data_IF_089927416500
#
_entry.id   IF_089927416500
#
_cell.length_a   1.000
_cell.length_b   1.000
_cell.length_c   1.000
_cell.angle_alpha   90.00
_cell.angle_beta   90.00
_cell.angle_gamma   90.00
#
_symmetry.space_group_name_H-M   'P 1'
#
loop_
_entity.id
_entity.type
_entity.pdbx_description
1 polymer ?
#
# COMPACT_ATOMS: atom_id res chain seq x y z
N UNK A 1 -20.99 69.96 6.54
CA UNK A 1 -21.65 71.33 7.62
C UNK A 1 -22.84 70.32 8.19
N UNK A 2 -23.17 70.17 8.86
CA UNK A 2 -24.06 70.32 9.89
C UNK A 2 -25.90 69.65 9.52
N UNK A 3 -26.27 69.14 9.83
CA UNK A 3 -26.71 69.07 11.01
C UNK A 3 -27.41 67.37 11.60
N UNK A 4 -27.66 67.32 13.23
CA UNK A 4 -28.01 66.21 13.47
C UNK A 4 -29.76 66.35 13.47
N UNK A 5 -30.61 64.93 13.72
CA UNK A 5 -31.14 65.28 14.64
C UNK A 5 -31.60 63.51 15.27
N UNK A 6 -31.84 63.44 16.81
CA UNK A 6 -32.03 62.56 17.47
C UNK A 6 -33.28 62.19 17.43
N UNK A 7 -34.06 60.92 17.23
CA UNK A 7 -35.13 60.17 17.87
C UNK A 7 -34.67 58.43 18.49
N UNK A 8 -34.82 58.79 19.49
CA UNK A 8 -34.81 57.56 20.41
C UNK A 8 -36.12 56.85 20.31
N UNK A 9 -35.92 55.42 19.54
CA UNK A 9 -37.03 54.40 19.60
C UNK A 9 -36.22 53.20 20.23
N UNK A 10 -36.78 53.00 21.85
CA UNK A 10 -36.29 51.96 22.84
C UNK A 10 -37.55 50.83 22.32
N UNK A 11 -37.03 49.82 21.68
CA UNK A 11 -37.96 48.88 21.87
C UNK A 11 -37.25 47.51 22.52
N UNK A 12 -37.50 47.30 23.65
CA UNK A 12 -37.34 46.01 24.39
C UNK A 12 -38.06 45.16 23.56
N UNK A 13 -37.65 43.80 22.97
CA UNK A 13 -38.11 43.25 22.96
C UNK A 13 -37.22 41.85 22.82
N UNK A 14 -37.62 40.52 23.69
CA UNK A 14 -36.59 39.77 24.11
C UNK A 14 -36.96 38.84 23.18
N UNK A 15 -35.82 38.09 22.39
CA UNK A 15 -36.08 37.09 21.65
C UNK A 15 -34.41 36.12 21.14
N UNK A 16 -34.31 35.40 22.24
CA UNK A 16 -33.13 34.26 21.34
C UNK A 16 -33.29 33.26 20.64
N UNK A 17 -32.58 33.61 19.28
CA UNK A 17 -32.36 31.73 18.57
C UNK A 17 -31.48 32.37 17.07
N UNK A 18 -30.75 31.86 17.56
CA UNK A 18 -29.85 31.59 15.76
C UNK A 18 -28.62 32.27 15.53
N UNK A 19 -27.58 31.41 15.67
CA UNK A 19 -26.32 31.93 15.22
C UNK A 19 -25.83 31.22 13.50
N UNK A 20 -26.16 32.57 12.56
CA UNK A 20 -25.81 31.96 11.41
C UNK A 20 -24.00 32.09 11.57
N UNK A 21 -23.66 30.26 11.06
CA UNK A 21 -22.61 30.15 10.18
C UNK A 21 -21.27 30.94 10.41
N UNK A 22 -20.13 30.54 10.95
CA UNK A 22 -19.46 30.67 10.68
C UNK A 22 -17.88 29.55 10.88
N UNK A 23 -17.62 29.26 9.23
CA UNK A 23 -16.56 28.11 9.58
C UNK A 23 -15.49 28.54 10.65
N UNK A 24 -15.21 27.06 10.96
CA UNK A 24 -13.74 26.75 11.85
C UNK A 24 -14.02 25.00 12.38
N UNK A 25 -12.93 24.38 12.13
CA UNK A 25 -12.12 23.40 12.62
C UNK A 25 -12.21 23.27 13.65
N UNK A 26 -13.18 22.01 14.11
CA UNK A 26 -12.67 21.16 15.39
C UNK A 26 -13.04 19.97 15.34
N UNK A 27 -12.20 19.53 14.73
CA UNK A 27 -12.40 17.71 14.73
C UNK A 27 -12.22 17.60 16.83
N UNK A 28 -12.92 16.74 17.24
CA UNK A 28 -12.63 16.32 18.80
C UNK A 28 -11.25 15.86 18.62
N UNK A 29 -10.68 16.43 19.83
CA UNK A 29 -9.79 16.03 20.66
C UNK A 29 -9.48 14.37 20.34
N UNK A 30 -7.94 13.65 19.97
CA UNK A 30 -7.01 12.98 20.63
C UNK A 30 -7.70 12.01 22.04
N UNK A 31 -7.43 10.60 21.73
CA UNK A 31 -7.94 9.35 22.36
C UNK A 31 -7.44 8.48 21.55
N UNK A 32 -5.86 7.98 22.16
CA UNK A 32 -5.51 6.52 21.63
C UNK A 32 -5.94 5.85 22.09
N UNK A 33 -6.57 5.06 20.81
CA UNK A 33 -6.69 3.53 20.97
C UNK A 33 -6.31 3.52 18.95
N UNK A 34 -4.62 3.36 19.17
CA UNK A 34 -4.78 3.10 17.69
C UNK A 34 -4.97 1.57 16.99
N UNK A 35 -6.49 1.33 16.81
CA UNK A 35 -6.67 0.64 15.67
C UNK A 35 -6.51 1.05 14.42
N UNK A 36 -5.62 0.61 13.99
CA UNK A 36 -5.24 1.23 12.39
C UNK A 36 -6.16 0.67 11.50
N UNK A 37 -6.78 2.13 11.33
CA UNK A 37 -7.74 2.32 9.96
C UNK A 37 -7.12 1.35 8.59
N UNK A 38 -7.82 0.58 9.50
CA UNK A 38 -7.43 -0.33 7.67
C UNK A 38 -8.41 -0.43 6.55
N UNK A 39 -9.04 0.89 6.57
CA UNK A 39 -9.82 1.21 5.37
C UNK A 39 -8.47 2.48 4.34
N UNK A 40 -7.41 2.86 5.31
CA UNK A 40 -6.18 3.37 4.28
C UNK A 40 -4.79 1.99 4.15
N UNK A 41 -4.88 1.36 4.58
CA UNK A 41 -3.86 0.24 4.53
C UNK A 41 -3.32 -0.24 3.06
N UNK A 42 -2.29 -0.39 2.82
CA UNK A 42 -1.76 -0.73 1.33
C UNK A 42 -1.78 -2.00 0.76
N UNK A 43 -2.02 -2.45 -0.24
CA UNK A 43 -2.77 -3.55 -0.73
C UNK A 43 -1.79 -4.32 -1.82
N UNK A 44 -0.94 -5.07 -1.53
CA UNK A 44 0.12 -5.76 -2.49
C UNK A 44 -0.96 -7.03 -3.01
N UNK A 45 -1.32 -6.53 -4.66
CA UNK A 45 -1.70 -7.60 -5.58
C UNK A 45 -0.61 -7.79 -6.90
N UNK A 46 -0.54 -9.13 -6.57
CA UNK A 46 0.07 -9.50 -7.93
C UNK A 46 -0.80 -9.75 -9.99
N UNK A 47 -0.06 -9.63 -10.22
CA UNK A 47 -0.43 -10.05 -11.53
C UNK A 47 -0.68 -11.53 -11.84
N UNK A 48 0.31 -12.02 -11.46
CA UNK A 48 0.30 -13.69 -11.16
C UNK A 48 1.35 -13.92 -10.02
N UNK A 49 0.75 -14.80 -9.03
CA UNK A 49 1.81 -15.54 -8.11
C UNK A 49 2.82 -17.10 -8.58
N UNK A 50 2.25 -17.33 -9.72
CA UNK A 50 3.51 -18.57 -10.52
C UNK A 50 3.88 -18.34 -11.74
N UNK A 51 4.87 -19.05 -12.03
CA UNK A 51 5.69 -19.08 -13.12
C UNK A 51 6.50 -20.07 -13.69
N UNK A 52 5.83 -20.69 -14.87
CA UNK A 52 5.85 -21.79 -15.58
C UNK A 52 6.85 -21.83 -16.34
N UNK A 53 8.33 -22.08 -16.24
CA UNK A 53 9.29 -22.07 -17.02
C UNK A 53 10.25 -23.29 -18.07
N UNK A 54 8.93 -24.15 -17.97
CA UNK A 54 9.04 -25.18 -18.96
C UNK A 54 10.10 -26.18 -18.69
N UNK A 55 10.32 -26.72 -19.80
CA UNK A 55 11.35 -27.62 -19.50
C UNK A 55 13.24 -26.31 -19.82
N UNK A 56 13.86 -26.52 -19.12
CA UNK A 56 14.92 -26.02 -19.33
C UNK A 56 16.51 -27.30 -19.45
N UNK A 57 17.38 -27.02 -19.80
CA UNK A 57 18.72 -27.29 -19.49
C UNK A 57 19.48 -27.30 -18.15
N UNK A 58 19.87 -28.27 -17.88
CA UNK A 58 20.60 -27.67 -16.71
C UNK A 58 22.01 -26.89 -17.41
N UNK A 59 21.96 -26.17 -15.74
CA UNK A 59 23.02 -24.84 -15.93
C UNK A 59 22.38 -24.00 -16.42
N UNK A 60 21.73 -23.82 -17.01
CA UNK A 60 20.30 -22.47 -17.57
C UNK A 60 20.12 -21.92 -16.30
N UNK A 61 20.09 -20.16 -16.45
CA UNK A 61 19.46 -19.22 -15.70
C UNK A 61 17.65 -19.10 -16.27
N UNK A 62 17.24 -19.47 -15.39
CA UNK A 62 15.24 -18.57 -15.38
C UNK A 62 15.33 -17.57 -14.53
N UNK A 63 15.02 -16.11 -15.49
CA UNK A 63 14.70 -15.06 -14.89
C UNK A 63 12.93 -14.56 -15.47
N UNK A 64 12.49 -14.36 -13.92
CA UNK A 64 11.03 -13.83 -14.11
C UNK A 64 10.33 -12.49 -13.69
N UNK A 65 9.66 -11.98 -13.59
CA UNK A 65 9.28 -10.20 -13.37
C UNK A 65 7.83 -10.71 -12.97
N UNK A 66 7.40 -10.74 -11.53
CA UNK A 66 6.34 -10.85 -11.20
C UNK A 66 6.05 -9.07 -10.65
N UNK A 67 5.32 -9.01 -11.39
CA UNK A 67 4.56 -7.41 -11.58
C UNK A 67 3.89 -7.52 -10.64
N UNK A 68 3.53 -6.46 -9.71
CA UNK A 68 2.15 -5.84 -8.46
C UNK A 68 1.81 -4.81 -8.96
N UNK A 69 0.71 -4.08 -8.33
CA UNK A 69 0.26 -3.13 -8.55
C UNK A 69 -0.26 -2.90 -6.50
N UNK A 70 -0.01 -1.38 -6.34
CA UNK A 70 -0.55 -1.13 -4.54
C UNK A 70 -1.62 -1.18 -5.40
N UNK A 71 -2.62 -1.50 -4.48
CA UNK A 71 -4.04 -1.07 -5.03
C UNK A 71 -4.82 -0.48 -3.42
N UNK A 72 -3.92 0.26 -1.97
CA UNK A 72 -4.15 0.16 -1.19
C UNK A 72 -4.55 2.06 -1.40
N UNK A 73 -4.50 2.65 -0.01
CA UNK A 73 -4.33 4.29 -0.10
C UNK A 73 -3.44 4.57 0.95
N UNK A 74 -2.22 4.07 0.62
CA UNK A 74 -1.16 4.39 1.46
C UNK A 74 0.24 3.70 0.79
N UNK A 75 1.37 4.23 0.98
CA UNK A 75 2.56 3.57 0.66
C UNK A 75 2.59 1.69 0.48
N UNK A 76 3.38 1.25 0.05
CA UNK A 76 3.35 -0.18 0.20
C UNK A 76 5.08 -0.04 0.26
N UNK A 77 5.32 -1.05 1.17
CA UNK A 77 6.86 -1.32 1.52
C UNK A 77 7.05 -2.70 1.40
N UNK A 78 7.94 -3.19 0.35
CA UNK A 78 8.55 -4.62 0.45
C UNK A 78 9.39 -4.69 0.92
N UNK A 79 9.25 -5.03 2.67
CA UNK A 79 10.79 -5.48 3.61
C UNK A 79 11.66 -6.18 3.51
N UNK A 80 10.82 -7.16 2.68
CA UNK A 80 12.01 -8.39 2.74
C UNK A 80 11.43 -9.04 1.07
N UNK A 81 12.36 -10.08 0.32
CA UNK A 81 12.00 -11.30 -0.47
C UNK A 81 12.95 -12.13 0.04
N UNK A 82 12.57 -13.42 0.21
CA UNK A 82 13.73 -14.52 0.61
C UNK A 82 13.24 -15.71 -0.31
N UNK A 83 14.09 -16.80 -0.56
CA UNK A 83 13.57 -17.41 -1.18
C UNK A 83 14.47 -19.27 -0.66
N UNK A 84 13.69 -19.90 -0.96
CA UNK A 84 13.59 -21.40 0.31
C UNK A 84 15.20 -22.09 -0.05
N UNK A 85 15.33 -21.59 -1.14
CA UNK A 85 16.94 -22.24 -1.34
C UNK A 85 17.64 -21.03 -1.95
N UNK A 86 19.49 -21.30 -1.98
CA UNK A 86 20.34 -20.26 -2.24
C UNK A 86 20.52 -19.91 -4.47
N UNK A 87 19.92 -21.42 -4.96
CA UNK A 87 19.91 -21.54 -5.95
C UNK A 87 18.62 -20.36 -6.58
N UNK A 88 17.75 -19.43 -5.55
CA UNK A 88 16.90 -18.61 -6.06
C UNK A 88 17.25 -17.77 -5.50
N UNK A 89 17.34 -16.27 -6.14
CA UNK A 89 17.49 -15.18 -5.90
C UNK A 89 16.41 -14.28 -6.65
N UNK A 90 15.83 -13.68 -5.00
CA UNK A 90 14.80 -12.56 -5.51
C UNK A 90 15.18 -11.20 -5.43
N UNK A 91 15.27 -10.09 -5.90
CA UNK A 91 15.42 -8.56 -6.13
C UNK A 91 13.97 -8.28 -5.97
N UNK A 92 13.87 -7.07 -5.26
CA UNK A 92 12.64 -6.59 -4.68
C UNK A 92 12.96 -4.81 -5.01
N UNK A 93 11.90 -3.84 -4.75
CA UNK A 93 12.42 -2.84 -4.90
C UNK A 93 12.38 -2.15 -3.50
N UNK A 94 13.48 -0.92 -3.21
CA UNK A 94 13.94 -0.40 -2.76
C UNK A 94 12.88 0.95 -2.14
N UNK A 95 12.56 1.36 -2.74
CA UNK A 95 11.64 2.42 -2.46
C UNK A 95 10.01 2.26 -2.22
N UNK A 96 9.59 2.97 -1.51
CA UNK A 96 7.88 2.61 -1.44
C UNK A 96 7.26 2.66 -2.82
N UNK A 97 6.62 1.98 -2.34
CA UNK A 97 5.15 2.30 -3.70
C UNK A 97 4.20 2.80 -3.84
N UNK A 98 3.57 3.87 -4.19
CA UNK A 98 2.25 4.77 -4.08
C UNK A 98 1.47 4.06 -4.37
N UNK A 99 0.31 4.25 -3.78
CA UNK A 99 -1.31 4.06 -4.25
C UNK A 99 -1.60 3.94 -5.77
N UNK A 100 -1.90 2.94 -6.29
CA UNK A 100 -2.10 3.16 -7.77
C UNK A 100 -0.46 2.54 -8.72
N UNK A 101 -0.02 2.53 -7.96
CA UNK A 101 1.45 2.50 -8.61
C UNK A 101 1.68 0.85 -8.64
N UNK A 102 2.86 0.76 -9.53
CA UNK A 102 3.22 -1.09 -10.09
C UNK A 102 4.60 -0.95 -9.41
N UNK A 103 5.20 -2.15 -9.02
CA UNK A 103 6.52 -2.21 -9.21
C UNK A 103 7.00 -3.85 -9.68
N UNK A 104 8.10 -4.05 -9.58
CA UNK A 104 8.08 -5.51 -10.12
C UNK A 104 9.01 -6.05 -9.20
N UNK A 105 8.68 -7.67 -8.54
CA UNK A 105 9.75 -8.36 -7.87
C UNK A 105 9.97 -9.47 -9.27
N UNK A 106 11.61 -9.14 -9.58
CA UNK A 106 12.68 -10.40 -10.36
C UNK A 106 12.88 -11.13 -8.92
N UNK A 107 12.53 -12.17 -9.92
CA UNK A 107 13.47 -13.83 -9.21
C UNK A 107 14.10 -14.47 -10.59
N UNK A 108 15.45 -14.79 -10.32
CA UNK A 108 16.26 -15.70 -10.94
C UNK A 108 16.66 -17.28 -9.97
N UNK A 109 16.16 -18.12 -11.04
CA UNK A 109 16.88 -19.15 -10.73
C UNK A 109 17.93 -19.74 -11.33
N UNK A 110 18.87 -20.36 -10.80
CA UNK A 110 20.01 -21.05 -11.25
C UNK A 110 19.95 -22.66 -11.24
N UNK A 111 19.83 -23.31 -12.53
CA UNK A 111 19.05 -24.75 -12.77
C UNK A 111 21.05 -25.53 -12.21
N UNK A 112 22.07 -25.15 -12.72
CA UNK A 112 22.80 -25.61 -11.89
C UNK A 112 22.57 -27.19 -10.77
N UNK A 113 22.93 -27.86 -11.31
CA UNK A 113 23.45 -29.02 -10.59
C UNK A 113 21.59 -29.67 -9.76
N UNK A 114 20.78 -28.94 -10.57
CA UNK A 114 19.14 -29.23 -10.45
C UNK A 114 19.12 -30.36 -11.53
N UNK A 115 17.58 -31.10 -10.97
CA UNK A 115 16.74 -32.17 -11.98
C UNK A 115 16.06 -32.71 -11.50
N UNK A 116 15.29 -32.93 -12.84
CA UNK A 116 13.55 -33.56 -12.52
C UNK A 116 12.70 -32.08 -12.30
N UNK A 117 11.51 -32.42 -11.77
CA UNK A 117 10.51 -31.07 -11.93
C UNK A 117 10.93 -30.29 -10.06
N UNK A 118 11.36 -28.62 -10.38
CA UNK A 118 12.23 -27.83 -9.48
C UNK A 118 10.52 -26.87 -9.14
N UNK A 119 10.09 -26.64 -8.36
CA UNK A 119 9.42 -25.95 -7.20
C UNK A 119 9.80 -24.82 -6.51
N UNK A 120 10.12 -23.79 -6.40
CA UNK A 120 10.75 -22.81 -6.35
C UNK A 120 10.31 -21.57 -5.50
N UNK A 121 10.11 -21.46 -4.24
CA UNK A 121 8.96 -20.59 -3.36
C UNK A 121 9.83 -19.11 -3.34
N UNK A 122 9.43 -18.18 -2.91
CA UNK A 122 9.78 -16.57 -2.93
C UNK A 122 8.74 -16.15 -2.00
N UNK A 123 8.99 -16.10 -0.46
CA UNK A 123 8.36 -15.47 0.60
C UNK A 123 8.26 -13.70 0.20
N UNK A 124 7.93 -12.77 0.24
CA UNK A 124 7.40 -11.49 0.18
C UNK A 124 7.04 -11.13 1.74
N UNK A 125 7.26 -10.30 2.10
CA UNK A 125 7.31 -9.49 3.15
C UNK A 125 7.14 -8.45 3.12
N UNK A 126 5.86 -7.89 3.44
CA UNK A 126 5.31 -6.16 3.66
C UNK A 126 4.31 -5.60 4.69
N UNK A 127 4.28 -4.26 4.36
CA UNK A 127 2.98 -3.85 5.46
C UNK A 127 1.55 -3.53 5.04
N UNK A 128 1.88 -4.40 3.78
CA UNK A 128 0.28 -4.79 3.55
C UNK A 128 -0.42 -6.00 4.32
N UNK A 129 -1.84 -6.51 4.10
CA UNK A 129 -2.33 -7.17 4.74
C UNK A 129 -3.17 -8.09 3.65
N UNK A 130 -2.39 -9.34 3.94
CA UNK A 130 -1.63 -9.97 4.59
C UNK A 130 -0.27 -9.72 4.31
N UNK A 131 0.37 -10.06 5.87
CA UNK A 131 2.14 -9.11 5.42
C UNK A 131 2.79 -9.91 4.67
N UNK A 132 2.30 -11.03 4.40
CA UNK A 132 3.32 -12.15 3.43
C UNK A 132 2.35 -12.30 2.18
N UNK A 133 3.45 -12.71 1.19
CA UNK A 133 2.49 -13.46 -0.11
C UNK A 133 3.63 -14.29 -0.40
N UNK A 134 3.04 -15.16 -1.74
CA UNK A 134 4.42 -15.82 -1.69
C UNK A 134 4.08 -16.31 -3.81
N UNK A 135 5.59 -16.40 -4.13
CA UNK A 135 5.71 -16.37 -5.01
C UNK A 135 6.23 -17.47 -5.88
N UNK A 136 5.96 -18.20 -7.07
CA UNK A 136 6.46 -19.42 -7.05
C UNK A 136 6.95 -19.83 -8.64
N UNK A 137 7.91 -19.95 -8.85
CA UNK A 137 9.01 -20.92 -10.45
C UNK A 137 9.10 -21.88 -10.28
N UNK A 138 8.55 -22.85 -11.26
CA UNK A 138 7.91 -24.04 -11.39
C UNK A 138 8.10 -25.23 -12.98
N UNK A 139 9.38 -25.67 -13.19
CA UNK A 139 9.02 -26.33 -14.71
C UNK A 139 10.38 -27.35 -14.22
#
# INVERSE_FOLDING_TARGET
>A
MKLFFIAAFAFVAMGMAGCKNQSSSQSNTDSLAVSGDSSRAPVLSFETTSYDFGKIKEGEKVSYDFKFTNNGKSPLIISNASASCGCTVPEKPDAPIGPGESGVIKVVFNSSGKQGMQNKTVTITSNAQPSTSELVLIG
#
